data_IF_338339218902
#
_entry.id   IF_338339218902
#
_cell.length_a   1.000
_cell.length_b   1.000
_cell.length_c   1.000
_cell.angle_alpha   90.00
_cell.angle_beta   90.00
_cell.angle_gamma   90.00
#
_symmetry.space_group_name_H-M   'P 1'
#
loop_
_entity.id
_entity.type
_entity.pdbx_description
1 polymer ?
#
# COMPACT_ATOMS: atom_id res chain seq x y z
N UNK A 1 -8.65 25.00 -24.68
CA UNK A 1 -9.16 22.90 -25.03
C UNK A 1 -10.35 23.07 -24.36
N UNK A 2 -11.69 22.40 -24.66
CA UNK A 2 -13.30 22.82 -24.12
C UNK A 2 -13.22 21.86 -23.08
N UNK A 3 -14.14 22.28 -22.13
CA UNK A 3 -14.25 21.64 -20.87
C UNK A 3 -14.29 20.44 -20.48
N UNK A 4 -14.96 19.87 -22.00
CA UNK A 4 -15.20 18.30 -22.05
C UNK A 4 -14.00 17.55 -22.27
N UNK A 5 -12.88 18.57 -23.34
CA UNK A 5 -11.87 17.53 -23.75
C UNK A 5 -10.73 17.43 -22.46
N UNK A 6 -11.00 18.46 -21.59
CA UNK A 6 -10.26 18.61 -20.00
C UNK A 6 -10.55 17.18 -19.19
N UNK A 7 -12.01 17.38 -18.99
CA UNK A 7 -12.63 16.37 -18.47
C UNK A 7 -12.10 14.64 -19.01
N UNK A 8 -12.25 15.08 -20.37
CA UNK A 8 -11.70 13.35 -20.74
C UNK A 8 -10.12 13.08 -20.31
N UNK A 9 -9.28 13.73 -20.77
CA UNK A 9 -8.09 13.86 -20.71
C UNK A 9 -7.88 13.67 -18.83
N UNK A 10 -8.11 14.36 -18.18
CA UNK A 10 -8.21 13.79 -16.64
C UNK A 10 -8.95 12.53 -16.37
N UNK A 11 -9.62 11.65 -16.89
CA UNK A 11 -10.21 10.75 -16.84
C UNK A 11 -9.42 9.54 -16.97
N UNK A 12 -8.74 9.58 -18.57
CA UNK A 12 -7.55 8.84 -19.06
C UNK A 12 -6.20 8.70 -18.20
N UNK A 13 -5.94 9.89 -18.06
CA UNK A 13 -4.87 9.93 -16.90
C UNK A 13 -5.02 9.17 -15.39
N UNK A 14 -6.45 9.38 -14.77
CA UNK A 14 -6.52 8.59 -13.64
C UNK A 14 -6.73 7.21 -14.22
N UNK A 15 -7.13 6.60 -15.43
CA UNK A 15 -7.45 5.22 -15.69
C UNK A 15 -6.03 4.73 -16.18
N UNK A 16 -5.14 5.46 -16.39
CA UNK A 16 -3.19 5.27 -16.25
C UNK A 16 -2.80 5.47 -15.45
N UNK A 17 -3.29 6.16 -14.23
CA UNK A 17 -2.77 5.45 -12.96
C UNK A 17 -3.36 4.43 -12.25
N UNK A 18 -4.49 4.29 -12.49
CA UNK A 18 -5.11 2.94 -11.46
C UNK A 18 -4.29 1.87 -12.33
N UNK A 19 -3.77 1.55 -13.53
CA UNK A 19 -3.43 0.25 -14.18
C UNK A 19 -2.08 0.62 -14.05
N UNK A 20 -1.06 1.83 -14.03
CA UNK A 20 0.29 2.42 -13.20
C UNK A 20 0.21 1.45 -12.27
N UNK A 21 -0.82 1.38 -11.28
CA UNK A 21 -0.72 1.27 -9.26
C UNK A 21 -1.11 -0.22 -9.61
N UNK A 22 -1.41 -1.04 -10.40
CA UNK A 22 -1.51 -2.24 -10.74
C UNK A 22 -0.36 -3.42 -11.21
N UNK A 23 0.27 -2.54 -12.09
CA UNK A 23 1.14 -3.04 -13.43
C UNK A 23 2.62 -2.92 -13.42
N UNK A 24 2.93 -1.35 -12.88
CA UNK A 24 4.28 -0.56 -13.37
C UNK A 24 4.54 0.76 -12.55
N UNK A 25 5.32 0.66 -11.79
CA UNK A 25 5.91 1.67 -10.91
C UNK A 25 6.42 3.47 -12.03
N UNK A 26 6.52 2.86 -12.89
CA UNK A 26 6.63 4.11 -13.98
C UNK A 26 5.93 4.80 -14.28
N UNK A 27 4.85 3.70 -14.83
CA UNK A 27 4.03 4.31 -15.38
C UNK A 27 2.83 5.14 -14.23
N UNK A 28 2.96 4.41 -12.64
CA UNK A 28 2.31 5.23 -11.68
C UNK A 28 2.58 6.85 -11.62
N UNK A 29 4.41 6.92 -11.71
CA UNK A 29 4.88 8.08 -11.25
C UNK A 29 4.60 9.08 -12.36
N UNK A 30 4.66 8.33 -13.53
CA UNK A 30 4.57 9.41 -14.24
C UNK A 30 2.89 9.99 -15.03
N UNK A 31 1.99 9.14 -14.61
CA UNK A 31 0.58 9.47 -14.25
C UNK A 31 0.96 10.62 -13.59
N UNK A 32 1.51 10.21 -12.10
CA UNK A 32 1.37 11.16 -11.21
C UNK A 32 1.48 12.50 -11.64
N UNK A 33 2.80 12.41 -11.97
CA UNK A 33 3.86 14.09 -12.65
C UNK A 33 2.42 14.75 -13.78
N UNK A 34 2.00 13.92 -14.51
CA UNK A 34 1.38 14.62 -15.41
C UNK A 34 0.29 15.02 -15.16
N UNK A 35 -0.59 14.21 -14.07
CA UNK A 35 -1.69 14.45 -12.88
C UNK A 35 -1.60 15.88 -12.16
N UNK A 36 -0.67 16.36 -11.78
CA UNK A 36 -0.11 17.54 -10.96
C UNK A 36 0.41 18.25 -12.24
N UNK A 37 1.09 18.34 -12.96
CA UNK A 37 0.80 19.34 -13.92
C UNK A 37 -0.57 19.82 -14.62
N UNK A 38 -1.29 18.94 -14.52
CA UNK A 38 -2.73 18.83 -15.09
C UNK A 38 -3.79 19.94 -14.29
N UNK A 39 -3.43 19.28 -12.90
CA UNK A 39 -4.06 20.21 -11.41
C UNK A 39 -3.16 21.75 -11.74
N UNK A 40 -2.36 21.71 -11.60
CA UNK A 40 -1.72 23.00 -11.47
C UNK A 40 -1.95 23.52 -12.54
N UNK A 41 -2.37 23.29 -13.97
CA UNK A 41 -2.67 24.43 -14.93
C UNK A 41 -4.19 24.69 -15.06
N UNK A 42 -5.22 23.48 -14.79
CA UNK A 42 -6.13 23.53 -14.91
C UNK A 42 -7.34 24.22 -13.59
N UNK A 43 -6.36 24.44 -12.41
CA UNK A 43 -6.94 24.83 -10.98
C UNK A 43 -5.89 25.15 -10.36
N UNK A 44 -5.16 25.88 -10.71
CA UNK A 44 -3.86 26.61 -9.78
C UNK A 44 -4.41 27.78 -8.93
N UNK A 45 -5.38 28.71 -9.56
CA UNK A 45 -6.13 29.32 -8.54
C UNK A 45 -7.03 29.01 -7.47
N UNK A 46 -7.95 27.86 -8.30
CA UNK A 46 -8.20 26.99 -6.50
C UNK A 46 -7.57 26.34 -5.81
N UNK A 47 -6.56 25.64 -5.90
CA UNK A 47 -6.19 24.78 -5.06
C UNK A 47 -5.03 25.67 -4.24
N UNK A 48 -4.50 27.21 -4.72
CA UNK A 48 -4.24 28.05 -3.96
C UNK A 48 -5.06 28.66 -2.73
N UNK A 49 -6.62 29.01 -3.17
CA UNK A 49 -7.05 29.56 -2.50
C UNK A 49 -8.50 28.90 -1.86
N UNK A 50 -8.47 27.78 -1.73
CA UNK A 50 -9.45 26.94 -1.43
C UNK A 50 -9.68 25.91 -0.76
N UNK A 51 -8.61 24.74 -0.59
CA UNK A 51 -8.21 23.53 -0.57
C UNK A 51 -7.43 23.68 0.58
N UNK A 52 -8.45 23.00 1.85
CA UNK A 52 -7.54 22.48 3.06
C UNK A 52 -6.62 21.65 2.97
N UNK A 53 -5.68 21.41 2.16
CA UNK A 53 -4.92 20.25 2.51
C UNK A 53 -4.84 19.03 3.04
N UNK A 54 -5.58 18.39 2.74
CA UNK A 54 -5.45 16.88 4.01
C UNK A 54 -4.43 16.61 4.43
N UNK A 55 -3.91 16.46 5.71
CA UNK A 55 -2.83 16.19 6.46
C UNK A 55 -1.44 17.13 6.09
N UNK A 56 -1.65 18.13 5.67
CA UNK A 56 -0.28 19.40 5.17
C UNK A 56 0.68 19.70 6.19
N UNK A 57 0.24 19.32 7.48
CA UNK A 57 0.64 19.99 8.73
C UNK A 57 1.70 18.78 9.16
N UNK A 58 1.06 17.60 9.08
CA UNK A 58 1.79 16.61 10.11
C UNK A 58 3.27 16.15 8.52
N UNK A 59 2.24 15.81 7.19
CA UNK A 59 3.39 15.16 6.06
C UNK A 59 4.83 16.67 5.89
N UNK A 60 4.11 17.81 6.03
CA UNK A 60 4.98 18.67 5.83
C UNK A 60 6.41 18.71 6.89
N UNK A 61 6.03 18.06 8.26
CA UNK A 61 6.64 18.09 9.51
C UNK A 61 7.52 17.18 9.33
N UNK A 62 7.10 16.03 8.80
CA UNK A 62 7.74 14.85 8.94
C UNK A 62 9.08 15.05 7.52
N UNK A 63 8.59 15.56 6.39
CA UNK A 63 9.44 15.78 5.63
C UNK A 63 10.14 16.83 5.58
N UNK A 64 10.17 17.76 6.72
CA UNK A 64 10.95 18.62 6.54
C UNK A 64 12.09 18.24 8.40
N UNK A 65 11.19 17.10 8.95
CA UNK A 65 12.35 16.65 9.24
C UNK A 65 13.50 15.82 8.37
N UNK A 66 12.71 14.99 8.22
CA UNK A 66 13.71 13.58 7.30
C UNK A 66 14.83 14.60 6.15
N UNK A 67 14.42 15.82 5.70
CA UNK A 67 15.69 16.83 5.16
C UNK A 67 16.45 17.04 6.12
N UNK A 68 16.29 17.45 7.05
CA UNK A 68 17.40 18.05 8.25
C UNK A 68 17.87 16.62 8.64
N UNK A 69 17.69 15.84 8.71
CA UNK A 69 18.47 14.64 9.41
C UNK A 69 19.35 14.33 8.41
N UNK A 70 18.51 14.06 6.64
CA UNK A 70 19.59 14.03 5.95
C UNK A 70 20.70 14.48 5.84
N UNK A 71 20.84 15.49 5.87
CA UNK A 71 21.63 17.12 6.47
C UNK A 71 22.63 17.07 7.35
N UNK A 72 21.99 16.61 8.25
CA UNK A 72 22.95 16.15 9.44
C UNK A 72 23.50 15.07 9.60
N UNK A 73 23.10 13.96 8.98
CA UNK A 73 24.02 12.78 8.81
C UNK A 73 25.17 12.50 8.69
N UNK A 74 26.05 11.55 9.22
CA UNK A 74 27.45 11.00 8.58
C UNK A 74 27.49 11.26 7.14
N UNK A 75 26.61 10.96 6.42
CA UNK A 75 27.00 11.00 4.75
C UNK A 75 25.87 11.86 4.24
N UNK A 76 25.66 12.92 4.25
CA UNK A 76 24.58 14.09 4.17
C UNK A 76 24.63 13.91 2.53
N UNK A 77 25.24 14.07 1.51
CA UNK A 77 25.22 13.74 0.04
C UNK A 77 24.21 12.73 -0.02
N UNK A 78 24.59 11.73 0.52
CA UNK A 78 23.89 10.13 0.36
C UNK A 78 22.58 10.10 0.52
N UNK A 79 22.38 10.80 2.00
CA UNK A 79 21.28 10.75 2.64
C UNK A 79 20.37 11.85 2.05
N UNK A 80 20.38 12.74 1.46
CA UNK A 80 20.26 14.07 0.68
C UNK A 80 19.48 13.45 -0.66
N UNK A 81 20.16 12.38 -1.18
CA UNK A 81 19.65 11.93 -2.55
C UNK A 81 18.92 11.03 -1.95
N UNK A 82 18.79 10.21 -1.30
CA UNK A 82 17.86 9.36 -0.90
C UNK A 82 16.56 10.12 -0.24
N UNK A 83 16.18 11.40 0.38
CA UNK A 83 14.96 12.15 0.14
C UNK A 83 13.99 12.11 -0.91
N UNK A 84 14.42 11.58 -1.99
CA UNK A 84 13.62 11.20 -3.24
C UNK A 84 11.93 10.66 -2.46
N UNK A 85 12.65 9.85 -1.60
CA UNK A 85 11.39 8.81 -1.02
C UNK A 85 10.31 9.39 -0.54
N UNK A 86 10.81 10.48 -0.24
CA UNK A 86 9.14 11.72 0.29
C UNK A 86 8.57 12.08 -0.87
N UNK A 87 8.87 11.99 -2.15
CA UNK A 87 8.09 12.31 -3.42
C UNK A 87 6.81 11.77 -3.68
N UNK A 88 6.79 10.49 -2.95
CA UNK A 88 4.95 9.75 -3.31
C UNK A 88 4.60 10.21 -2.31
N UNK A 89 4.28 11.26 -1.48
CA UNK A 89 3.72 11.53 -0.03
C UNK A 89 3.22 12.54 -0.85
N UNK A 90 3.17 13.04 -1.70
CA UNK A 90 2.43 14.29 -2.61
C UNK A 90 1.08 13.18 -3.81
N UNK A 91 1.59 11.74 -4.33
CA UNK A 91 0.09 11.23 -4.46
C UNK A 91 -1.00 11.62 -3.61
N UNK A 92 -1.09 11.90 -2.27
CA UNK A 92 -2.49 12.08 -1.43
C UNK A 92 -2.93 13.30 -1.96
N UNK A 93 -2.37 14.50 -2.23
CA UNK A 93 -2.80 15.41 -2.95
C UNK A 93 -3.08 15.43 -4.20
N UNK A 94 -2.34 14.30 -4.83
CA UNK A 94 -2.74 14.95 -6.22
C UNK A 94 -4.19 14.03 -6.58
N UNK A 95 -4.22 12.83 -6.02
CA UNK A 95 -5.40 11.95 -5.92
C UNK A 95 -6.70 12.67 -5.32
N UNK A 96 -6.79 13.37 -4.36
CA UNK A 96 -7.44 14.19 -3.97
C UNK A 96 -7.95 15.46 -4.44
N UNK A 97 -7.06 16.14 -5.61
CA UNK A 97 -7.53 16.73 -6.45
C UNK A 97 -7.93 16.74 -7.47
N UNK A 98 -7.89 15.54 -8.55
CA UNK A 98 -7.94 14.87 -9.45
C UNK A 98 -9.47 14.17 -9.23
N UNK A 99 -9.55 13.61 -8.19
CA UNK A 99 -10.92 13.29 -7.94
C UNK A 99 -11.98 14.48 -7.46
N UNK A 100 -13.31 14.11 -8.20
CA UNK A 100 -14.29 15.68 -8.05
C UNK A 100 -15.07 15.28 -7.33
N UNK A 101 -15.44 14.18 -6.64
CA UNK A 101 -16.93 13.62 -6.44
C UNK A 101 -16.40 12.29 -5.71
N UNK A 102 -17.70 12.07 -4.55
CA UNK A 102 -17.74 11.11 -3.85
C UNK A 102 -18.10 9.42 -4.84
N UNK A 103 -18.48 10.24 -6.38
CA UNK A 103 -18.78 8.62 -7.53
C UNK A 103 -17.81 8.23 -7.86
N UNK A 104 -16.49 9.20 -8.60
CA UNK A 104 -15.11 9.65 -8.83
C UNK A 104 -14.20 8.53 -7.77
N UNK A 105 -14.31 9.00 -6.49
CA UNK A 105 -13.95 8.06 -5.81
C UNK A 105 -13.77 6.65 -5.70
N UNK A 106 -15.63 5.93 -5.88
CA UNK A 106 -15.72 4.78 -5.84
C UNK A 106 -16.07 3.99 -7.67
N UNK A 107 -15.81 4.65 -8.29
CA UNK A 107 -14.97 4.50 -9.57
C UNK A 107 -13.31 4.22 -9.50
N UNK A 108 -12.67 4.92 -8.73
CA UNK A 108 -11.11 4.75 -8.77
C UNK A 108 -11.16 3.57 -7.70
N UNK A 109 -11.60 3.10 -6.61
CA UNK A 109 -11.68 2.33 -5.81
C UNK A 109 -11.85 0.75 -6.92
N UNK A 110 -12.83 0.73 -7.36
CA UNK A 110 -13.51 -0.15 -8.34
C UNK A 110 -12.65 -0.61 -9.46
N UNK A 111 -12.21 0.79 -10.15
CA UNK A 111 -11.15 0.83 -11.38
C UNK A 111 -9.44 -0.51 -10.46
N UNK A 112 -9.34 -0.10 -9.82
CA UNK A 112 -8.04 -0.20 -8.42
C UNK A 112 -8.11 -1.56 -8.81
N UNK A 113 -9.21 -2.41 -7.68
CA UNK A 113 -9.89 -3.51 -7.90
C UNK A 113 -9.93 -4.59 -8.82
N UNK A 114 -10.32 -4.03 -10.28
CA UNK A 114 -10.55 -4.67 -11.24
C UNK A 114 -8.99 -5.04 -12.38
N UNK A 115 -8.17 -3.40 -12.01
CA UNK A 115 -6.96 -3.89 -12.09
C UNK A 115 -6.10 -5.00 -11.84
N UNK A 116 -6.23 -4.80 -10.36
CA UNK A 116 -5.42 -6.17 -9.57
C UNK A 116 -6.11 -7.06 -9.19
N UNK A 117 -7.31 -7.53 -9.88
CA UNK A 117 -8.23 -8.66 -10.05
C UNK A 117 -6.88 -9.21 -11.46
N UNK A 118 -7.13 -8.52 -12.36
CA UNK A 118 -6.03 -8.99 -13.80
C UNK A 118 -5.04 -9.62 -13.57
N UNK A 119 -4.07 -8.59 -12.43
CA UNK A 119 -2.94 -8.79 -11.64
C UNK A 119 -2.74 -10.72 -11.45
N UNK A 120 -3.79 -10.60 -10.44
CA UNK A 120 -4.46 -11.64 -9.43
C UNK A 120 -4.31 -12.93 -10.63
N UNK A 121 -4.95 -12.69 -11.47
CA UNK A 121 -5.02 -13.63 -12.49
C UNK A 121 -3.74 -14.45 -12.76
N UNK A 122 -2.83 -13.43 -13.57
CA UNK A 122 -1.41 -13.37 -13.93
C UNK A 122 -0.70 -14.13 -12.60
N UNK A 123 -0.52 -14.07 -12.00
CA UNK A 123 -0.15 -14.53 -10.34
C UNK A 123 -0.39 -15.75 -10.20
N UNK A 124 -1.54 -15.90 -10.15
CA UNK A 124 -2.38 -17.30 -10.25
C UNK A 124 -2.17 -18.14 -11.39
N UNK A 125 -1.92 -18.08 -12.37
CA UNK A 125 -1.04 -18.22 -13.70
C UNK A 125 0.35 -18.73 -13.50
N UNK A 126 0.98 -18.02 -12.73
CA UNK A 126 2.98 -17.99 -12.94
C UNK A 126 2.47 -19.05 -11.39
N UNK A 127 1.87 -19.40 -10.74
CA UNK A 127 1.97 -20.08 -9.47
C UNK A 127 1.77 -21.72 -9.68
N UNK A 128 0.47 -21.84 -11.07
CA UNK A 128 -0.07 -23.08 -11.44
C UNK A 128 0.96 -23.41 -12.20
N UNK A 129 0.99 -22.80 -13.12
CA UNK A 129 1.85 -23.60 -14.77
C UNK A 129 3.36 -23.54 -14.08
N UNK A 130 3.71 -23.66 -13.18
CA UNK A 130 5.08 -24.10 -12.55
C UNK A 130 5.22 -25.60 -12.18
N UNK A 131 5.49 -26.33 -13.12
CA UNK A 131 5.67 -27.69 -12.57
C UNK A 131 7.18 -27.39 -12.67
N UNK A 132 8.34 -28.30 -12.18
CA UNK A 132 9.41 -28.07 -12.07
C UNK A 132 9.83 -29.11 -13.49
N UNK A 133 8.90 -30.01 -13.47
CA UNK A 133 9.71 -30.90 -14.96
C UNK A 133 9.55 -30.32 -16.11
N UNK A 134 8.41 -29.01 -15.99
CA UNK A 134 8.01 -28.68 -17.70
C UNK A 134 8.59 -27.22 -18.18
N UNK A 135 9.72 -27.02 -16.96
CA UNK A 135 10.11 -25.51 -16.99
C UNK A 135 11.19 -25.56 -17.89
N UNK A 136 12.30 -26.52 -17.66
CA UNK A 136 13.50 -26.60 -18.89
C UNK A 136 12.99 -27.08 -19.89
N UNK A 137 12.30 -27.38 -20.65
CA UNK A 137 11.56 -27.71 -22.36
C UNK A 137 11.23 -26.41 -22.21
N UNK A 138 10.17 -25.86 -21.60
CA UNK A 138 9.16 -24.38 -22.23
C UNK A 138 10.27 -23.18 -22.42
N UNK A 139 10.73 -23.29 -21.01
CA UNK A 139 11.39 -21.77 -20.98
C UNK A 139 12.37 -21.25 -22.07
N UNK A 140 13.05 -22.12 -22.71
CA UNK A 140 13.91 -21.97 -23.79
C UNK A 140 13.48 -21.42 -25.33
N UNK A 141 11.63 -21.81 -25.28
CA UNK A 141 11.03 -21.55 -26.29
C UNK A 141 10.20 -19.83 -26.31
N UNK A 142 9.85 -19.46 -25.04
CA UNK A 142 9.52 -18.53 -24.96
C UNK A 142 9.57 -17.21 -24.70
N UNK A 143 9.38 -15.77 -25.64
CA UNK A 143 9.51 -14.65 -25.88
C UNK A 143 10.45 -14.16 -24.24
N UNK A 144 11.18 -13.38 -24.42
CA UNK A 144 12.14 -12.81 -23.24
C UNK A 144 10.90 -12.38 -22.02
N UNK A 145 9.98 -11.72 -23.14
CA UNK A 145 9.25 -10.91 -21.86
C UNK A 145 8.09 -11.81 -21.13
N UNK A 146 7.76 -12.72 -21.63
CA UNK A 146 7.15 -13.72 -21.03
C UNK A 146 7.98 -14.75 -20.25
N UNK A 147 8.67 -15.24 -20.25
CA UNK A 147 9.89 -15.52 -19.45
C UNK A 147 10.00 -14.75 -18.26
N UNK A 148 10.56 -13.32 -18.75
CA UNK A 148 10.88 -12.72 -17.24
C UNK A 148 9.23 -12.54 -16.52
N UNK A 149 7.97 -12.63 -17.16
CA UNK A 149 7.01 -12.67 -15.63
C UNK A 149 6.49 -14.25 -15.05
N UNK A 150 6.51 -15.44 -16.46
CA UNK A 150 5.95 -16.67 -15.95
C UNK A 150 6.96 -17.23 -15.40
N UNK A 151 8.39 -17.24 -15.17
CA UNK A 151 9.62 -17.71 -14.48
C UNK A 151 9.58 -17.42 -13.24
N UNK A 152 8.32 -16.63 -12.85
CA UNK A 152 8.25 -16.34 -11.06
C UNK A 152 7.56 -16.85 -10.51
N UNK A 153 7.85 -18.44 -10.95
CA UNK A 153 6.55 -19.29 -10.31
C UNK A 153 6.68 -19.94 -8.53
N UNK A 154 7.71 -19.83 -7.86
CA UNK A 154 7.72 -20.14 -6.32
C UNK A 154 6.90 -19.63 -5.56
N UNK A 155 6.31 -17.83 -6.12
CA UNK A 155 5.74 -17.45 -5.19
C UNK A 155 4.88 -16.44 -6.41
N UNK A 156 3.07 -16.07 -5.71
CA UNK A 156 2.69 -15.13 -7.09
C UNK A 156 3.81 -13.55 -6.85
N UNK A 157 3.98 -12.91 -8.05
CA UNK A 157 4.47 -11.72 -8.10
C UNK A 157 3.49 -10.73 -8.73
N UNK A 158 2.91 -11.51 -10.16
CA UNK A 158 2.35 -10.82 -10.98
C UNK A 158 3.34 -10.11 -11.63
N UNK A 159 2.90 -8.53 -11.91
CA UNK A 159 3.63 -7.76 -12.66
C UNK A 159 5.25 -6.88 -11.60
N UNK A 160 4.86 -7.16 -10.37
CA UNK A 160 5.82 -6.30 -9.49
C UNK A 160 6.99 -7.26 -9.66
N UNK A 161 8.32 -6.55 -9.34
CA UNK A 161 9.74 -7.26 -8.73
C UNK A 161 9.87 -8.67 -7.81
N UNK A 162 9.44 -8.24 -7.21
CA UNK A 162 9.27 -8.84 -5.37
C UNK A 162 7.62 -9.20 -5.09
N UNK A 163 7.54 -10.75 -4.66
CA UNK A 163 6.23 -10.79 -4.23
C UNK A 163 5.63 -10.35 -3.13
N UNK A 164 6.84 -9.84 -2.08
CA UNK A 164 6.43 -8.79 -1.24
C UNK A 164 5.94 -7.81 -1.26
N UNK A 165 5.91 -6.47 -2.76
CA UNK A 165 4.98 -5.84 -3.21
C UNK A 165 3.96 -6.25 -3.53
N UNK A 166 3.52 -6.95 -3.91
CA UNK A 166 2.76 -7.23 -4.64
C UNK A 166 1.64 -8.09 -3.55
N UNK A 167 2.23 -8.72 -2.07
CA UNK A 167 1.07 -9.02 -1.00
C UNK A 167 1.16 -7.79 -0.55
N UNK A 168 1.76 -6.53 -0.29
CA UNK A 168 1.58 -5.28 0.35
C UNK A 168 -0.08 -4.55 -0.15
N UNK A 169 0.17 -4.72 -1.57
CA UNK A 169 -0.55 -3.69 -2.72
C UNK A 169 -1.75 -4.57 -2.53
N UNK A 170 -1.95 -5.60 -2.24
CA UNK A 170 -3.28 -6.42 -2.22
C UNK A 170 -3.92 -6.65 -1.01
N UNK A 171 -2.87 -6.28 0.30
CA UNK A 171 -3.44 -6.23 1.29
C UNK A 171 -4.27 -5.22 1.78
N UNK A 172 -3.41 -3.88 1.23
CA UNK A 172 -4.06 -2.39 1.30
C UNK A 172 -5.47 -2.56 0.34
N UNK A 173 -5.53 -2.96 -0.43
CA UNK A 173 -6.41 -2.77 -1.95
C UNK A 173 -7.40 -3.37 -1.60
N UNK A 174 -7.36 -5.20 -0.42
CA UNK A 174 -8.80 -5.97 -0.26
C UNK A 174 -9.31 -5.35 0.48
N UNK A 175 -8.45 -5.07 1.51
CA UNK A 175 -8.92 -4.53 3.36
C UNK A 175 -9.69 -3.01 2.24
N UNK A 176 -9.46 -2.13 1.56
CA UNK A 176 -10.13 -0.58 1.30
C UNK A 176 -11.36 -0.79 0.59
N UNK A 177 -11.25 -2.35 -0.21
CA UNK A 177 -12.11 -2.58 -1.22
C UNK A 177 -13.58 -3.46 -0.96
N UNK A 178 -13.15 -4.62 0.22
CA UNK A 178 -13.89 -5.17 0.98
C UNK A 178 -15.52 -4.39 1.56
N UNK A 179 -15.80 -3.20 2.34
CA UNK A 179 -16.68 -2.31 2.29
C UNK A 179 -17.85 -2.21 1.22
N UNK A 180 -17.12 -1.65 -0.13
CA UNK A 180 -17.70 -1.76 -1.26
C UNK A 180 -18.57 -3.25 -1.83
N UNK A 181 -17.99 -4.13 -1.28
CA UNK A 181 -19.07 -5.41 -1.44
C UNK A 181 -20.79 -5.50 -1.49
N UNK A 182 -20.38 -5.06 0.02
CA UNK A 182 -21.86 -4.65 0.67
C UNK A 182 -22.80 -3.74 -0.63
N UNK A 183 -22.09 -2.54 -0.91
CA UNK A 183 -22.66 -1.65 -1.62
C UNK A 183 -22.45 -1.71 -3.42
N UNK A 184 -22.43 -3.02 -4.11
CA UNK A 184 -21.74 -3.29 -5.90
C UNK A 184 -23.09 -3.58 -5.69
N UNK A 185 -24.69 -3.91 -5.89
CA UNK A 185 -25.80 -4.09 -6.82
C UNK A 185 -25.61 -4.62 -7.42
N UNK A 186 -26.40 -4.69 -8.44
CA UNK A 186 -25.74 -5.75 -9.77
C UNK A 186 -24.53 -6.28 -10.35
N UNK A 187 -23.78 -5.15 -10.08
CA UNK A 187 -22.26 -5.87 -10.25
C UNK A 187 -21.86 -6.67 -9.01
N UNK A 188 -22.40 -7.32 -7.72
CA UNK A 188 -22.15 -7.69 -6.52
C UNK A 188 -21.31 -9.10 -6.96
N UNK A 189 -21.99 -10.29 -7.84
CA UNK A 189 -21.21 -11.13 -7.89
C UNK A 189 -19.94 -11.33 -8.61
N UNK A 190 -20.21 -10.54 -9.76
CA UNK A 190 -18.15 -10.22 -10.50
C UNK A 190 -17.37 -9.36 -9.74
N UNK A 191 -17.76 -8.29 -8.86
CA UNK A 191 -17.09 -7.83 -7.80
C UNK A 191 -16.54 -8.51 -6.94
N UNK A 192 -17.04 -9.83 -5.99
CA UNK A 192 -16.60 -10.47 -5.61
C UNK A 192 -16.26 -11.35 -5.45
N UNK A 193 -16.49 -12.01 -7.31
CA UNK A 193 -15.15 -12.80 -8.02
C UNK A 193 -13.54 -12.24 -7.79
N UNK A 194 -14.06 -10.87 -8.46
CA UNK A 194 -12.48 -10.35 -8.81
C UNK A 194 -11.39 -9.81 -7.35
N UNK A 195 -12.74 -9.86 -6.39
CA UNK A 195 -11.92 -9.73 -5.22
C UNK A 195 -11.67 -11.50 -4.39
N UNK A 196 -12.16 -12.12 -4.73
CA UNK A 196 -12.18 -13.57 -4.15
C UNK A 196 -10.93 -13.78 -5.00
N UNK A 197 -10.84 -13.67 -6.14
CA UNK A 197 -9.41 -13.81 -7.33
C UNK A 197 -7.99 -13.33 -6.58
N UNK A 198 -8.19 -11.85 -5.99
CA UNK A 198 -7.04 -10.97 -5.87
C UNK A 198 -6.56 -12.16 -4.11
N UNK A 199 -7.78 -12.08 -3.34
CA UNK A 199 -7.57 -12.59 -1.91
C UNK A 199 -6.97 -13.92 -2.57
N UNK A 200 -6.61 -14.96 -3.31
CA UNK A 200 -6.27 -15.70 -3.78
C UNK A 200 -5.16 -15.63 -3.99
N UNK A 201 -4.51 -14.83 -4.89
CA UNK A 201 -3.44 -14.18 -5.24
C UNK A 201 -2.46 -13.72 -3.96
N UNK A 202 -3.47 -12.98 -2.79
CA UNK A 202 -2.49 -12.64 -1.85
C UNK A 202 -1.70 -13.73 -1.25
N UNK A 203 -2.58 -14.45 -0.82
CA UNK A 203 -2.31 -15.90 -0.06
C UNK A 203 -1.38 -16.68 -1.02
N UNK A 204 -1.66 -16.70 -2.33
CA UNK A 204 0.01 -17.42 -2.98
C UNK A 204 0.93 -16.66 -3.14
N UNK A 205 0.73 -15.25 -2.39
CA UNK A 205 2.75 -14.59 -2.20
C UNK A 205 2.92 -15.53 -1.42
N UNK A 206 2.68 -16.14 -0.04
CA UNK A 206 3.25 -16.82 0.62
C UNK A 206 3.87 -15.19 1.82
N UNK A 207 3.64 -14.11 1.96
CA UNK A 207 3.67 -12.95 2.94
C UNK A 207 2.84 -13.41 4.09
N UNK A 208 3.47 -13.42 5.32
CA UNK A 208 2.43 -13.80 6.27
C UNK A 208 2.17 -12.07 7.12
N UNK A 209 3.25 -11.04 6.44
CA UNK A 209 3.03 -10.19 6.92
C UNK A 209 1.96 -9.31 6.57
N UNK A 210 1.90 -9.09 5.06
CA UNK A 210 0.81 -8.91 4.48
C UNK A 210 -0.42 -9.53 4.48
N UNK A 211 -0.87 -11.25 4.91
CA UNK A 211 -2.10 -11.71 5.77
C UNK A 211 -2.11 -11.45 6.77
N UNK A 212 -1.50 -11.22 7.66
CA UNK A 212 -1.62 -10.54 9.15
C UNK A 212 -2.03 -8.88 8.85
N UNK A 213 -1.58 -8.34 8.21
CA UNK A 213 -1.84 -6.56 7.75
C UNK A 213 -3.69 -6.65 7.11
N UNK A 214 -3.49 -7.74 6.02
CA UNK A 214 -5.22 -7.45 5.68
C UNK A 214 -6.27 -8.28 6.49
N UNK A 215 -5.66 -9.28 7.56
CA UNK A 215 -6.35 -9.86 8.86
C UNK A 215 -7.19 -8.62 9.62
N UNK A 216 -5.94 -7.70 10.11
CA UNK A 216 -5.97 -6.57 10.95
C UNK A 216 -7.33 -5.85 9.96
N UNK A 217 -7.06 -5.41 8.68
CA UNK A 217 -7.70 -4.28 8.09
C UNK A 217 -9.09 -5.09 7.61
N UNK A 218 -9.18 -6.26 7.44
CA UNK A 218 -10.63 -7.03 7.34
C UNK A 218 -11.94 -6.85 9.10
N UNK A 219 -10.69 -7.14 10.08
CA UNK A 219 -11.06 -7.05 11.07
C UNK A 219 -11.88 -5.60 11.91
N UNK A 220 -10.95 -4.64 11.49
CA UNK A 220 -11.36 -3.13 11.66
C UNK A 220 -12.31 -2.93 10.21
N UNK A 221 -12.61 -3.29 8.96
CA UNK A 221 -14.17 -2.80 8.21
C UNK A 221 -14.92 -4.16 9.15
N UNK A 222 -15.07 -4.79 9.65
CA UNK A 222 -16.28 -5.85 10.18
C UNK A 222 -17.04 -4.52 11.48
N UNK A 223 -15.97 -3.70 11.86
CA UNK A 223 -16.92 -3.12 13.12
C UNK A 223 -17.72 -2.13 12.33
N UNK A 224 -17.59 -1.41 10.80
CA UNK A 224 -18.34 -0.34 10.57
C UNK A 224 -19.36 -0.69 9.41
N UNK A 225 -19.36 -1.80 9.28
CA UNK A 225 -20.40 -2.44 8.10
C UNK A 225 -21.29 -2.90 8.68
N UNK A 226 -22.35 -2.27 8.27
CA UNK A 226 -24.11 -2.78 8.41
C UNK A 226 -24.69 -4.36 8.38
N UNK A 227 -24.51 -4.77 7.01
CA UNK A 227 -23.99 -6.10 6.22
C UNK A 227 -22.64 -6.83 6.64
N UNK A 228 -22.04 -7.08 7.63
CA UNK A 228 -20.90 -8.08 7.79
C UNK A 228 -20.73 -9.11 7.75
N UNK A 229 -22.05 -9.69 7.65
CA UNK A 229 -22.47 -11.00 7.81
C UNK A 229 -22.36 -11.38 6.34
N UNK A 230 -22.57 -10.41 5.38
CA UNK A 230 -22.03 -10.96 3.90
C UNK A 230 -20.42 -10.91 3.79
N UNK A 231 -19.15 -9.98 4.27
CA UNK A 231 -18.17 -9.57 4.35
C UNK A 231 -17.55 -10.95 5.22
N UNK A 232 -17.75 -11.15 6.33
CA UNK A 232 -17.85 -12.74 6.89
C UNK A 232 -17.77 -13.19 6.08
N UNK A 233 -18.79 -13.77 5.52
CA UNK A 233 -19.09 -15.17 4.63
C UNK A 233 -17.71 -15.51 3.32
N UNK A 234 -17.60 -13.88 2.87
CA UNK A 234 -16.28 -13.74 1.56
C UNK A 234 -15.16 -13.69 2.17
N UNK A 235 -14.57 -13.36 3.19
CA UNK A 235 -13.56 -13.85 3.70
C UNK A 235 -13.15 -15.07 4.12
N UNK A 236 -14.19 -15.71 4.81
CA UNK A 236 -14.45 -17.12 5.02
C UNK A 236 -14.12 -17.83 3.79
N UNK A 237 -14.91 -17.66 2.61
CA UNK A 237 -14.70 -18.67 1.76
C UNK A 237 -13.24 -18.25 1.08
N UNK A 238 -12.72 -17.02 1.40
CA UNK A 238 -11.35 -17.04 0.86
C UNK A 238 -10.50 -17.72 1.79
N UNK A 239 -10.20 -17.59 2.65
CA UNK A 239 -9.51 -18.59 3.64
C UNK A 239 -9.79 -20.04 3.33
N UNK A 240 -10.86 -20.25 3.00
CA UNK A 240 -11.32 -21.80 3.02
C UNK A 240 -10.59 -22.08 1.42
N UNK A 241 -10.60 -21.47 0.46
CA UNK A 241 -10.08 -21.41 -0.25
C UNK A 241 -8.76 -21.46 -0.45
N UNK A 242 -8.18 -20.61 0.53
CA UNK A 242 -6.43 -20.39 0.29
C UNK A 242 -6.19 -21.83 1.58
N UNK A 243 -6.50 -22.67 2.68
CA UNK A 243 -6.15 -23.62 3.23
C UNK A 243 -6.57 -24.80 2.92
N UNK A 244 -7.21 -24.62 1.46
CA UNK A 244 -7.26 -26.19 0.44
C UNK A 244 -5.91 -25.81 -0.59
N UNK A 245 -5.03 -25.07 -0.64
CA UNK A 245 -3.62 -24.93 -0.96
C UNK A 245 -2.41 -25.34 -0.03
N UNK A 246 -1.87 -26.91 -0.14
CA UNK A 246 -0.94 -27.37 0.83
C UNK A 246 0.21 -26.41 1.47
N UNK A 247 0.30 -25.43 0.23
CA UNK A 247 1.75 -24.64 0.61
C UNK A 247 1.23 -23.56 1.29
N UNK A 248 0.30 -23.08 1.18
CA UNK A 248 0.18 -21.98 2.09
C UNK A 248 -0.78 -22.21 3.10
N UNK A 249 -1.07 -23.74 3.70
CA UNK A 249 -1.25 -24.04 4.45
C UNK A 249 -0.34 -24.47 5.65
N UNK A 250 0.58 -24.83 4.86
CA UNK A 250 2.21 -24.95 5.81
C UNK A 250 2.89 -24.03 6.05
N UNK A 251 2.48 -22.62 5.37
CA UNK A 251 3.26 -21.25 5.58
C UNK A 251 2.01 -20.71 6.64
N UNK A 252 1.01 -20.93 7.05
CA UNK A 252 0.32 -20.67 7.92
C UNK A 252 0.58 -21.56 9.49
N UNK A 253 0.84 -22.36 9.16
CA UNK A 253 1.45 -23.61 10.12
C UNK A 253 2.67 -22.36 11.02
N UNK A 254 3.69 -21.62 9.85
CA UNK A 254 4.81 -21.70 10.70
C UNK A 254 4.87 -19.82 11.06
N UNK A 255 3.28 -18.85 11.09
CA UNK A 255 3.40 -17.89 11.47
C UNK A 255 3.77 -17.41 13.13
N UNK A 256 3.63 -18.95 13.85
CA UNK A 256 4.21 -18.46 15.08
C UNK A 256 5.35 -19.03 15.78
N UNK A 257 6.19 -19.61 14.59
CA UNK A 257 7.36 -20.31 14.51
C UNK A 257 8.76 -19.52 15.25
N UNK A 258 9.35 -19.50 16.11
CA UNK A 258 10.19 -18.24 16.05
C UNK A 258 12.00 -19.16 15.91
N UNK A 259 11.76 -21.02 15.23
CA UNK A 259 12.63 -21.15 14.46
C UNK A 259 12.69 -21.10 12.85
N UNK A 260 11.82 -20.70 13.10
CA UNK A 260 11.35 -20.46 11.47
C UNK A 260 12.45 -19.70 10.82
N UNK A 261 13.62 -19.57 9.49
CA UNK A 261 14.56 -19.02 9.10
C UNK A 261 14.52 -17.71 8.92
N UNK A 262 12.86 -17.39 8.38
CA UNK A 262 12.79 -15.97 7.83
C UNK A 262 12.27 -14.93 9.35
N UNK A 263 12.17 -15.95 10.43
CA UNK A 263 11.84 -15.16 11.47
C UNK A 263 12.93 -14.48 12.53
N UNK A 264 14.09 -15.67 12.50
CA UNK A 264 15.59 -15.66 13.31
C UNK A 264 16.58 -14.49 12.44
N UNK A 265 16.13 -14.51 11.22
CA UNK A 265 17.10 -13.25 10.56
C UNK A 265 16.06 -11.84 10.57
N UNK A 266 14.42 -11.95 10.78
CA UNK A 266 13.79 -10.77 11.01
C UNK A 266 14.55 -10.13 12.81
N UNK A 267 14.39 -11.29 13.66
CA UNK A 267 15.01 -10.75 14.91
C UNK A 267 16.51 -10.12 14.90
N UNK A 268 17.14 -10.80 14.14
CA UNK A 268 18.82 -10.51 14.14
C UNK A 268 18.64 -8.81 13.18
N UNK A 269 17.73 -8.51 12.58
CA UNK A 269 17.71 -7.25 11.74
C UNK A 269 16.71 -6.04 13.05
N UNK A 270 15.73 -7.04 13.81
CA UNK A 270 15.64 -6.07 15.00
C UNK A 270 16.40 -5.60 15.83
N UNK A 271 17.22 -6.60 16.00
CA UNK A 271 18.21 -6.12 17.56
C UNK A 271 19.30 -5.05 17.00
N UNK A 272 19.72 -5.25 15.97
CA UNK A 272 20.53 -4.36 15.09
C UNK A 272 20.25 -3.23 14.89
N UNK A 273 18.52 -3.23 14.43
CA UNK A 273 17.66 -1.72 14.56
C UNK A 273 17.79 -1.40 15.97
N UNK A 274 17.69 -1.94 16.78
CA UNK A 274 17.50 -1.23 18.53
C UNK A 274 19.01 -0.48 18.82
N UNK A 275 19.96 -1.77 18.18
CA UNK A 275 21.27 -1.11 18.69
C UNK A 275 21.80 0.40 17.86
N UNK A 276 21.67 0.47 16.78
CA UNK A 276 21.60 1.99 15.63
C UNK A 276 20.95 2.96 16.52
N UNK A 277 19.47 2.37 16.93
CA UNK A 277 18.76 3.58 17.78
C UNK A 277 19.19 3.80 18.95
N UNK A 278 19.80 2.93 19.76
CA UNK A 278 20.31 3.37 21.03
C UNK A 278 21.80 4.20 20.63
N UNK A 279 22.28 4.44 19.85
CA UNK A 279 23.76 5.31 19.73
C UNK A 279 22.71 6.63 18.69
N UNK A 280 21.79 6.45 17.99
CA UNK A 280 21.69 7.68 17.76
C UNK A 280 19.92 8.15 17.51
N UNK A 281 19.60 7.98 19.37
CA UNK A 281 17.94 8.38 19.31
C UNK A 281 17.51 9.07 18.88
N UNK A 282 17.44 10.80 18.34
CA UNK A 282 17.14 12.13 18.11
C UNK A 282 17.12 12.45 16.81
N UNK A 283 18.41 12.14 16.01
CA UNK A 283 17.89 12.30 14.60
C UNK A 283 18.78 11.20 13.91
N UNK A 284 18.86 10.27 13.95
CA UNK A 284 18.96 8.81 13.69
C UNK A 284 20.27 8.31 12.95
N UNK A 285 20.52 7.59 11.76
CA UNK A 285 21.65 7.42 11.22
C UNK A 285 21.76 8.74 9.98
N UNK A 286 20.60 8.76 9.56
CA UNK A 286 20.72 9.29 7.80
C UNK A 286 19.48 8.31 7.15
N UNK A 287 18.89 8.81 6.38
CA UNK A 287 17.96 8.51 5.04
C UNK A 287 18.90 7.03 4.26
N UNK A 288 18.61 5.81 4.45
CA UNK A 288 19.74 4.78 3.68
C UNK A 288 20.85 4.65 4.57
N UNK A 289 20.80 4.78 5.80
CA UNK A 289 22.06 4.89 6.61
C UNK A 289 22.23 3.43 6.97
N UNK A 290 20.93 2.64 6.82
CA UNK A 290 20.15 1.56 7.70
C UNK A 290 21.26 0.48 6.79
N UNK A 291 21.25 0.45 5.35
CA UNK A 291 22.25 -0.29 4.65
C UNK A 291 23.00 -0.29 4.73
N UNK A 292 24.17 0.64 4.62
CA UNK A 292 25.54 0.88 5.23
C UNK A 292 26.22 0.74 6.69
N UNK A 293 25.31 0.73 7.61
CA UNK A 293 25.60 0.62 9.05
C UNK A 293 25.33 -0.97 9.40
N UNK A 294 24.30 -1.16 8.89
CA UNK A 294 24.04 -2.83 8.82
C UNK A 294 24.74 -4.06 9.14
N UNK A 295 26.27 -3.91 8.23
CA UNK A 295 27.25 -4.75 8.52
C UNK A 295 27.98 -4.76 9.75
N UNK A 296 28.09 -3.59 10.48
CA UNK A 296 28.52 -3.08 11.44
C UNK A 296 28.16 -3.58 13.15
N UNK A 297 26.57 -3.57 13.12
CA UNK A 297 25.08 -3.78 14.19
C UNK A 297 24.89 -4.88 14.22
N UNK A 298 25.11 -6.03 12.63
CA UNK A 298 24.35 -6.81 12.67
C UNK A 298 25.03 -8.37 14.00
N UNK A 299 23.97 -8.68 14.39
CA UNK A 299 25.02 -9.80 15.49
C UNK A 299 25.22 -11.07 14.93
N UNK A 300 25.69 -11.49 15.96
CA UNK A 300 27.11 -12.80 14.94
C UNK A 300 25.63 -13.92 14.41
N UNK A 301 24.78 -14.36 15.09
CA UNK A 301 23.79 -14.91 14.87
C UNK A 301 23.14 -14.89 13.16
N UNK A 302 23.17 -13.32 12.69
CA UNK A 302 22.82 -12.91 11.56
C UNK A 302 23.38 -13.75 10.34
N UNK A 303 22.28 -14.73 9.81
CA UNK A 303 22.63 -14.75 8.33
C UNK A 303 23.42 -13.66 7.39
N UNK A 304 22.36 -13.10 7.45
CA UNK A 304 22.72 -11.66 6.23
C UNK A 304 24.12 -11.11 7.16
N UNK A 305 24.66 -10.49 6.22
CA UNK A 305 25.76 -9.47 6.86
C UNK A 305 25.32 -8.15 6.03
N UNK A 306 24.18 -8.49 5.27
CA UNK A 306 24.06 -6.81 4.31
C UNK A 306 22.45 -6.98 4.10
N UNK A 307 22.05 -5.81 4.53
CA UNK A 307 20.47 -5.68 4.31
C UNK A 307 20.32 -4.43 3.77
N UNK A 308 19.23 -4.01 2.95
CA UNK A 308 19.02 -2.44 2.62
C UNK A 308 18.08 -1.63 3.79
N UNK A 309 17.20 -2.97 4.36
CA UNK A 309 16.21 -2.36 5.24
C UNK A 309 16.01 -3.34 6.44
N UNK A 310 14.90 -3.28 7.32
CA UNK A 310 15.05 -3.93 8.82
C UNK A 310 13.74 -4.71 8.71
N UNK A 311 12.87 -4.84 7.57
CA UNK A 311 11.95 -5.73 7.58
C UNK A 311 10.82 -5.11 8.48
N UNK A 312 10.98 -4.34 9.19
CA UNK A 312 9.84 -3.11 10.30
C UNK A 312 9.66 -1.88 10.33
N UNK A 313 8.91 -1.28 9.55
CA UNK A 313 9.18 0.34 9.56
C UNK A 313 8.54 1.22 10.47
N UNK A 314 8.06 1.10 11.46
CA UNK A 314 8.57 1.95 12.13
C UNK A 314 10.32 1.72 13.34
N UNK A 315 10.46 0.59 12.83
CA UNK A 315 12.30 0.86 13.75
C UNK A 315 12.81 1.42 12.47
N UNK A 316 12.39 0.77 10.73
CA UNK A 316 13.21 1.77 9.67
C UNK A 316 13.38 3.30 9.93
N UNK A 317 12.07 3.91 9.94
CA UNK A 317 11.93 5.30 10.21
C UNK A 317 12.50 5.99 11.37
N UNK A 318 12.24 5.25 12.94
CA UNK A 318 12.79 5.57 13.81
C UNK A 318 14.51 5.20 13.73
N UNK A 319 15.31 4.23 13.18
CA UNK A 319 16.60 4.21 12.63
C UNK A 319 17.18 5.29 12.15
N UNK A 320 16.52 5.41 11.36
CA UNK A 320 16.96 6.61 10.22
C UNK A 320 17.02 8.08 10.52
N UNK A 321 16.04 8.19 10.95
CA UNK A 321 14.93 9.84 11.90
C UNK A 321 15.19 9.96 13.04
N UNK A 322 15.45 9.23 13.65
CA UNK A 322 15.27 9.46 15.23
C UNK A 322 14.13 9.27 15.95
N UNK A 323 14.24 8.88 17.32
CA UNK A 323 12.39 8.91 17.52
C UNK A 323 11.52 9.99 17.81
N UNK A 324 11.82 11.37 16.97
CA UNK A 324 11.24 12.64 16.39
C UNK A 324 10.98 11.92 14.96
N UNK A 325 11.23 11.75 14.28
CA UNK A 325 11.15 10.96 12.79
C UNK A 325 9.90 9.99 13.12
N UNK A 326 10.33 9.30 14.15
CA UNK A 326 9.09 8.04 14.22
C UNK A 326 7.81 9.09 14.82
N UNK A 327 7.89 9.51 15.66
CA UNK A 327 6.92 10.53 16.17
C UNK A 327 5.87 11.29 15.01
N UNK A 328 6.31 11.89 14.56
CA UNK A 328 6.09 12.80 13.13
C UNK A 328 5.61 12.05 11.94
N UNK A 329 5.69 10.47 11.80
CA UNK A 329 5.99 9.67 10.82
C UNK A 329 4.26 9.04 11.70
N UNK A 330 4.17 8.89 13.10
CA UNK A 330 3.10 7.98 13.64
C UNK A 330 1.76 9.38 13.87
N UNK A 331 2.22 10.74 13.90
CA UNK A 331 1.26 12.11 13.21
C UNK A 331 0.29 12.10 11.89
N UNK A 332 1.29 11.29 11.26
CA UNK A 332 0.53 11.79 10.02
C UNK A 332 -0.82 10.61 9.55
N UNK A 333 -0.08 9.37 10.25
CA UNK A 333 -1.47 8.25 10.61
C UNK A 333 -2.72 8.43 11.68
N UNK A 334 -2.21 9.19 12.77
CA UNK A 334 -3.19 9.42 13.70
C UNK A 334 -3.80 10.91 13.41
N UNK A 335 -3.29 11.47 12.48
CA UNK A 335 -4.73 12.56 12.39
C UNK A 335 -5.21 12.00 10.67
N UNK A 336 -4.76 10.86 10.02
CA UNK A 336 -5.71 10.40 9.17
C UNK A 336 -7.06 9.97 10.01
N UNK A 337 -6.66 8.97 11.36
CA UNK A 337 -7.52 8.41 11.71
C UNK A 337 -8.57 8.84 12.24
N UNK A 338 -7.93 10.51 13.13
CA UNK A 338 -8.80 11.01 13.74
C UNK A 338 -9.93 11.66 12.81
N UNK A 339 -9.21 12.37 11.69
CA UNK A 339 -10.37 12.79 11.03
C UNK A 339 -11.13 12.00 9.86
N UNK A 340 -10.77 10.85 9.58
CA UNK A 340 -11.26 10.01 9.10
C UNK A 340 -12.71 9.23 9.85
N UNK A 341 -12.32 9.47 10.76
CA UNK A 341 -13.21 8.62 11.80
C UNK A 341 -14.12 9.91 12.37
N UNK A 342 -13.87 10.93 12.47
CA UNK A 342 -14.64 11.92 12.55
C UNK A 342 -15.62 12.53 11.60
N UNK A 343 -15.32 12.15 10.24
CA UNK A 343 -16.13 12.34 9.36
C UNK A 343 -17.27 10.83 9.19
N UNK A 344 -16.51 9.71 9.66
CA UNK A 344 -17.33 8.33 9.36
C UNK A 344 -18.93 8.86 10.34
N UNK A 345 -18.12 9.47 10.98
CA UNK A 345 -19.59 10.20 12.47
C UNK A 345 -20.62 10.79 11.87
N UNK A 346 -20.18 11.49 10.76
CA UNK A 346 -20.93 12.96 10.38
C UNK A 346 -21.55 12.41 8.67
N UNK A 347 -20.99 11.28 7.93
CA UNK A 347 -21.65 10.81 6.91
C UNK A 347 -23.26 9.96 7.23
N UNK A 348 -24.04 10.50 6.74
CA UNK A 348 -25.70 10.06 6.81
C UNK A 348 -25.05 8.88 6.73
N UNK A 349 -26.74 7.89 7.71
CA UNK A 349 -26.74 6.74 7.19
C UNK A 349 -27.30 6.09 6.03
N UNK A 350 -27.77 7.05 5.65
CA UNK A 350 -28.35 6.41 4.20
C UNK A 350 -27.33 6.45 2.98
N UNK A 351 -26.28 7.34 3.11
CA UNK A 351 -24.98 7.54 2.27
C UNK A 351 -24.09 6.13 2.81
N UNK A 352 -24.37 5.48 1.77
CA UNK A 352 -24.12 3.95 2.77
C UNK A 352 -22.86 3.29 1.99
N UNK A 353 -22.38 4.24 0.19
CA UNK A 353 -21.50 3.70 -0.42
C UNK A 353 -20.00 5.01 -0.15
N UNK A 354 -20.77 6.07 0.68
CA UNK A 354 -19.72 7.24 1.13
C UNK A 354 -18.68 6.88 2.48
N UNK A 355 -19.75 5.97 3.54
CA UNK A 355 -19.37 5.35 4.56
C UNK A 355 -18.55 3.94 4.19
N UNK A 356 -19.00 3.18 3.56
CA UNK A 356 -17.83 1.97 2.98
C UNK A 356 -16.60 2.77 1.99
N UNK A 357 -16.38 3.98 1.39
CA UNK A 357 -15.37 4.14 1.15
C UNK A 357 -14.56 4.92 2.30
N UNK A 358 -15.04 5.19 3.51
CA UNK A 358 -14.12 5.92 4.60
C UNK A 358 -14.16 4.45 5.30
N UNK A 359 -14.55 3.51 5.73
CA UNK A 359 -14.15 2.55 6.10
C UNK A 359 -13.20 2.03 5.46
N UNK A 360 -13.66 1.49 4.26
CA UNK A 360 -12.37 0.93 3.44
C UNK A 360 -11.17 1.28 3.71
N UNK A 361 -10.67 3.21 3.74
CA UNK A 361 -9.55 4.04 3.53
C UNK A 361 -9.01 3.15 5.25
N UNK A 362 -9.68 3.48 5.76
CA UNK A 362 -9.37 3.09 7.62
C UNK A 362 -8.96 1.96 7.47
N UNK A 363 -9.39 0.65 7.13
CA UNK A 363 -9.31 -0.86 7.07
C UNK A 363 -7.99 -1.11 6.18
N UNK A 364 -7.63 0.03 5.16
CA UNK A 364 -6.14 -0.07 4.10
C UNK A 364 -5.31 -0.05 4.82
N UNK A 365 -5.39 1.48 6.26
CA UNK A 365 -4.29 2.08 6.65
C UNK A 365 -4.01 0.95 7.54
N UNK A 366 -4.96 0.37 8.55
CA UNK A 366 -4.59 -0.58 9.11
C UNK A 366 -4.54 -1.44 8.93
N UNK A 367 -4.23 -2.36 7.87
CA UNK A 367 -3.94 -3.11 7.03
C UNK A 367 -2.27 -2.61 6.40
N UNK A 368 -2.26 -1.81 6.29
CA UNK A 368 -0.56 -1.37 5.57
C UNK A 368 0.24 -1.27 6.91
N UNK A 369 -0.45 0.12 7.92
CA UNK A 369 0.47 -0.11 9.58
C UNK A 369 0.60 -1.87 9.92
N UNK A 370 -0.05 -2.77 10.39
CA UNK A 370 0.22 -3.89 10.72
C UNK A 370 1.51 -4.58 9.45
N UNK A 371 0.90 -4.84 8.21
CA UNK A 371 1.70 -5.35 7.64
C UNK A 371 3.12 -4.66 7.68
N UNK A 372 3.14 -3.25 7.92
CA UNK A 372 4.78 -2.43 8.10
C UNK A 372 5.16 -2.76 9.31
N UNK A 373 4.71 -3.98 10.53
CA UNK A 373 5.47 -4.45 11.68
C UNK A 373 6.58 -5.73 10.81
N UNK A 374 6.31 -6.24 10.17
CA UNK A 374 6.93 -7.35 9.20
C UNK A 374 7.60 -6.80 8.03
N UNK A 375 7.49 -5.86 7.59
CA UNK A 375 7.81 -5.44 6.28
C UNK A 375 8.22 -3.72 6.09
N UNK A 376 8.90 -3.16 5.00
CA UNK A 376 9.12 -1.57 4.94
C UNK A 376 8.50 -1.22 3.83
N UNK A 377 7.20 -1.55 3.85
CA UNK A 377 6.02 -1.01 2.98
C UNK A 377 6.14 0.37 2.92
N UNK A 378 6.83 1.47 4.09
CA UNK A 378 6.52 2.72 3.85
C UNK A 378 7.68 3.29 2.64
N UNK A 379 8.90 2.33 2.60
CA UNK A 379 9.80 2.31 1.69
C UNK A 379 9.71 1.51 0.18
N UNK A 380 8.66 0.82 0.28
CA UNK A 380 7.86 0.22 -1.23
C UNK A 380 7.03 1.18 -1.57
N UNK A 381 7.79 1.45 -3.02
CA UNK A 381 7.07 3.16 -3.37
C UNK A 381 5.51 2.05 -3.82
N UNK A 382 5.46 1.44 -4.37
CA UNK A 382 4.43 0.69 -4.86
C UNK A 382 2.92 0.86 -3.74
N UNK A 383 3.84 -0.13 -3.09
CA UNK A 383 2.67 0.29 -1.69
C UNK A 383 2.11 1.27 -1.40
N UNK A 384 3.55 2.45 -1.05
CA UNK A 384 3.19 3.53 -0.36
C UNK A 384 2.18 4.25 -1.73
N UNK A 385 2.25 4.00 -2.91
CA UNK A 385 1.29 5.13 -3.82
C UNK A 385 -0.14 4.66 -3.57
N UNK A 386 -0.35 2.89 -3.40
CA UNK A 386 -1.39 2.53 -2.90
C UNK A 386 -2.20 3.21 -2.18
N UNK A 387 -1.67 3.31 -0.99
CA UNK A 387 -2.10 3.81 0.43
C UNK A 387 -1.79 5.23 0.13
N UNK A 388 -1.56 5.69 -0.24
CA UNK A 388 -1.77 7.16 -0.23
C UNK A 388 -3.20 7.59 -1.00
N UNK A 389 -3.47 7.07 -2.40
CA UNK A 389 -4.17 7.04 -3.24
C UNK A 389 -5.86 6.70 -2.23
N UNK A 390 -5.53 5.59 -1.43
CA UNK A 390 -6.50 5.16 -0.99
C UNK A 390 -6.68 6.22 0.49
N UNK A 391 -5.89 6.64 1.03
CA UNK A 391 -5.64 7.75 1.94
C UNK A 391 -6.75 9.16 1.73
N UNK A 392 -6.89 9.46 0.20
CA UNK A 392 -7.05 10.88 -0.29
C UNK A 392 -8.60 10.39 -0.75
N UNK A 393 -9.55 8.87 -0.84
CA UNK A 393 -10.94 8.85 -0.61
C UNK A 393 -11.40 9.32 0.10
N UNK A 394 -11.61 9.89 1.84
CA UNK A 394 -11.67 9.91 2.58
C UNK A 394 -12.55 11.94 2.65
N UNK A 395 -11.29 12.03 2.16
CA UNK A 395 -11.03 13.64 1.75
C UNK A 395 -12.02 13.89 0.76
N UNK A 396 -12.16 13.04 -0.58
CA UNK A 396 -12.97 13.32 -1.48
C UNK A 396 -14.38 13.53 -0.89
N UNK A 397 -14.71 12.59 -0.06
CA UNK A 397 -15.85 12.40 0.08
C UNK A 397 -16.45 13.21 1.49
N UNK A 398 -15.36 14.17 2.35
CA UNK A 398 -15.62 14.86 3.03
C UNK A 398 -15.98 16.52 2.58
N UNK A 399 -15.56 16.42 0.97
CA UNK A 399 -15.70 17.43 0.28
C UNK A 399 -16.69 17.99 -0.08
N UNK A 400 -17.09 16.37 -1.38
CA UNK A 400 -18.26 16.39 -1.70
C UNK A 400 -19.39 16.35 -0.58
N UNK A 401 -19.73 16.25 0.44
CA UNK A 401 -20.51 16.34 1.32
C UNK A 401 -21.40 18.19 1.58
N UNK A 402 -19.96 18.66 1.92
CA UNK A 402 -19.72 19.84 2.11
C UNK A 402 -20.19 20.71 1.02
N UNK A 403 -20.34 20.05 -0.28
CA UNK A 403 -20.95 20.88 -1.38
C UNK A 403 -22.33 21.03 -1.92
N UNK A 404 -22.51 19.31 -0.62
CA UNK A 404 -24.10 19.21 -0.97
C UNK A 404 -25.19 20.03 -0.67
N UNK A 405 -25.75 20.68 -1.01
CA UNK A 405 -27.21 21.54 -0.41
C UNK A 405 -27.58 21.08 0.33
N UNK A 406 -27.72 21.84 1.84
CA UNK A 406 -28.76 21.69 3.02
C UNK A 406 -30.22 20.72 2.44
#
# INVERSE_FOLDING_TARGET
MSRRRALALRDALVASLVVGLAVSITLSETSLVVLAAWLVWTRHARIMSRASWPLLAPVLAFSAWSILTAALSSTPLESLRATKTLLPLATLWIVFGVLDDASAARRFGSRLLWALAGVAVVSIVQVTTCAPSRLDAVESSWPPVVRSVLGKCRRAHGFYSIYMTLGGVLAVALAATLPTLAVAGRRRAATTVAWLTSAVALGLTLVRGAWLGFGAGVLFALTGVRRWSIAVAVVAAAVLLLLAVPRVRQRAETIADPADPTARERFAMFDAGLTMLRSHPVIGVGLGGVKRLYPVYAPPEAVRRHTSHLHNTPLQIAVERGLVGLALWLWIFAAFFARAWGLLRRVPGDAVAERALVVGALAAVTAFLVAGLFEYNFGDTEVLLVTLSVMALPFVVERDLAQRPA
#
